data_IF_203949994889
#
_entry.id   IF_203949994889
#
_cell.length_a   1.000
_cell.length_b   1.000
_cell.length_c   1.000
_cell.angle_alpha   90.00
_cell.angle_beta   90.00
_cell.angle_gamma   90.00
#
_symmetry.space_group_name_H-M   'P 1'
#
loop_
_entity.id
_entity.type
_entity.pdbx_description
1 polymer ?
#
# COMPACT_ATOMS: atom_id res chain seq x y z
N UNK A 1 -10.36 1.43 10.92
CA UNK A 1 -9.74 2.89 10.06
C UNK A 1 -10.46 2.11 8.96
N UNK A 2 -11.03 2.95 8.49
CA UNK A 2 -11.45 3.02 6.74
C UNK A 2 -11.95 4.45 5.89
N UNK A 3 -12.18 4.37 4.73
CA UNK A 3 -11.92 5.24 3.56
C UNK A 3 -10.93 5.37 3.34
N UNK A 4 -10.78 6.85 2.77
CA UNK A 4 -9.66 6.91 2.09
C UNK A 4 -8.63 7.18 2.94
N UNK A 5 -7.32 6.74 2.39
CA UNK A 5 -5.82 6.66 3.28
C UNK A 5 -5.41 7.31 2.59
N UNK A 6 -4.44 8.63 3.69
CA UNK A 6 -2.66 8.33 3.32
C UNK A 6 -2.25 8.49 4.06
N UNK A 7 -1.08 8.68 3.78
CA UNK A 7 0.42 8.94 4.85
C UNK A 7 1.17 10.12 4.37
N UNK A 8 0.96 10.32 5.99
CA UNK A 8 1.60 12.03 6.25
C UNK A 8 3.60 11.04 6.83
N UNK A 9 4.32 11.82 6.11
CA UNK A 9 6.14 12.11 6.62
C UNK A 9 6.05 13.08 7.52
N UNK A 10 7.53 13.02 8.30
CA UNK A 10 7.35 13.57 9.18
C UNK A 10 8.03 15.49 8.31
N UNK A 11 6.92 16.36 8.59
CA UNK A 11 7.11 17.90 8.03
C UNK A 11 6.05 18.11 8.65
N UNK A 12 5.64 19.85 8.52
CA UNK A 12 4.86 20.70 8.50
C UNK A 12 3.29 20.82 7.20
N UNK A 13 2.49 20.21 7.49
CA UNK A 13 1.21 20.50 6.95
C UNK A 13 0.19 21.57 7.29
N UNK A 14 0.59 22.55 6.78
CA UNK A 14 0.05 23.39 6.98
C UNK A 14 -1.29 24.63 5.98
N UNK A 15 -1.59 23.37 4.86
CA UNK A 15 -2.49 23.46 4.00
C UNK A 15 -2.84 22.24 3.47
N UNK A 16 -3.07 21.27 4.42
CA UNK A 16 -3.48 19.70 4.15
C UNK A 16 -5.07 19.64 3.20
N UNK A 17 -5.91 20.95 3.31
CA UNK A 17 -7.16 20.85 2.70
C UNK A 17 -7.22 20.98 1.05
N UNK A 18 -6.67 21.87 0.43
CA UNK A 18 -6.26 22.23 -0.70
C UNK A 18 -4.69 21.12 -1.26
N UNK A 19 -3.86 20.56 -0.52
CA UNK A 19 -2.97 19.72 -0.97
C UNK A 19 -3.20 18.72 -1.25
N UNK A 20 -4.52 17.97 -0.60
CA UNK A 20 -4.84 16.96 -1.01
C UNK A 20 -6.91 16.28 -1.40
N UNK A 21 -7.22 17.49 -1.96
CA UNK A 21 -8.22 17.77 -2.58
C UNK A 21 -9.45 17.30 -1.82
N UNK A 22 -9.16 17.41 -0.06
CA UNK A 22 -9.99 17.09 0.57
C UNK A 22 -11.64 17.84 1.19
N UNK A 23 -11.50 19.22 0.48
CA UNK A 23 -12.24 20.07 0.59
C UNK A 23 -12.98 20.32 1.80
N UNK A 24 -14.25 19.57 2.39
CA UNK A 24 -15.25 19.66 3.52
C UNK A 24 -14.73 18.45 4.01
N UNK A 25 -14.10 17.78 3.92
CA UNK A 25 -13.73 16.45 4.42
C UNK A 25 -12.39 16.15 5.72
N UNK A 26 -12.56 16.07 6.85
CA UNK A 26 -11.92 16.42 7.98
C UNK A 26 -11.16 15.11 8.43
N UNK A 27 -10.15 14.92 9.27
CA UNK A 27 -9.78 13.48 9.38
C UNK A 27 -10.39 12.67 10.79
N UNK A 28 -10.62 11.29 10.44
CA UNK A 28 -11.84 11.18 11.52
C UNK A 28 -11.04 10.02 12.24
N UNK A 29 -9.96 9.96 11.66
CA UNK A 29 -8.77 8.30 12.40
C UNK A 29 -7.62 8.83 12.13
N UNK A 30 -6.54 8.55 12.94
CA UNK A 30 -5.49 8.30 12.58
C UNK A 30 -4.35 7.20 13.12
N UNK A 31 -3.83 7.26 12.91
CA UNK A 31 -2.88 5.64 12.96
C UNK A 31 -0.74 5.75 13.25
N UNK A 32 -0.58 5.39 14.01
CA UNK A 32 0.92 6.02 14.11
C UNK A 32 1.47 4.59 13.68
N UNK A 33 2.63 4.89 12.86
CA UNK A 33 3.05 3.15 12.44
C UNK A 33 4.25 2.97 13.03
N UNK A 34 4.49 2.42 13.41
CA UNK A 34 5.63 1.79 14.54
C UNK A 34 7.01 1.60 13.32
N UNK A 35 7.96 2.39 13.48
CA UNK A 35 9.41 1.97 13.00
C UNK A 35 9.42 0.79 13.10
N UNK A 36 9.94 0.35 11.92
CA UNK A 36 10.23 -1.05 11.40
C UNK A 36 12.08 -0.93 10.96
N UNK A 37 12.81 -1.67 12.25
CA UNK A 37 14.39 -1.95 11.99
C UNK A 37 14.27 -3.02 11.39
N UNK A 38 14.38 -3.58 10.42
CA UNK A 38 14.31 -5.02 9.91
C UNK A 38 14.60 -5.12 8.40
N UNK A 39 14.71 -6.76 8.29
CA UNK A 39 13.64 -6.78 6.62
C UNK A 39 12.30 -6.56 6.35
N UNK A 40 12.26 -6.45 5.16
CA UNK A 40 11.37 -5.98 4.08
C UNK A 40 11.09 -7.39 3.33
N UNK A 41 9.36 -7.84 3.94
CA UNK A 41 9.13 -9.31 3.13
C UNK A 41 7.66 -9.05 2.84
N UNK A 42 7.33 -9.40 1.87
CA UNK A 42 6.03 -10.07 0.94
C UNK A 42 5.87 -10.85 0.56
N UNK A 43 4.57 -11.53 0.32
CA UNK A 43 4.26 -12.35 -0.58
C UNK A 43 3.36 -11.62 -1.39
N UNK A 44 3.10 -11.67 -2.61
CA UNK A 44 2.14 -11.10 -3.57
C UNK A 44 1.41 -12.27 -4.10
N UNK A 45 0.27 -12.04 -4.57
CA UNK A 45 -0.37 -13.11 -5.87
C UNK A 45 -1.34 -12.32 -6.42
N UNK A 46 -1.44 -13.04 -7.79
CA UNK A 46 -1.92 -12.57 -8.96
C UNK A 46 -3.28 -12.97 -8.40
N UNK A 47 -3.95 -13.61 -7.99
CA UNK A 47 -5.41 -14.15 -7.54
C UNK A 47 -5.70 -13.70 -6.23
N UNK A 48 -6.92 -13.84 -5.71
CA UNK A 48 -7.25 -13.70 -4.76
C UNK A 48 -7.35 -15.13 -3.76
N UNK A 49 -7.15 -15.52 -2.68
CA UNK A 49 -7.02 -16.40 -1.63
C UNK A 49 -5.46 -17.21 -2.02
N UNK A 50 -4.95 -16.66 -1.88
CA UNK A 50 -3.36 -16.92 -2.34
C UNK A 50 -3.50 -17.88 -3.61
N UNK A 51 -3.99 -17.47 -4.75
CA UNK A 51 -4.06 -18.40 -5.54
C UNK A 51 -3.20 -17.33 -6.90
N UNK A 52 -3.05 -18.59 -7.52
CA UNK A 52 -2.12 -18.04 -8.89
C UNK A 52 -0.50 -17.54 -8.47
N UNK A 53 -0.61 -16.79 -9.65
CA UNK A 53 1.59 -16.79 -9.46
C UNK A 53 1.59 -16.27 -8.20
N UNK A 54 2.34 -16.71 -7.79
CA UNK A 54 3.30 -16.37 -6.41
C UNK A 54 4.43 -15.72 -6.15
N UNK A 55 4.90 -14.52 -5.77
CA UNK A 55 6.33 -13.51 -6.08
C UNK A 55 6.22 -13.34 -4.55
N UNK A 56 8.23 -13.66 -4.03
CA UNK A 56 7.85 -13.08 -2.99
C UNK A 56 9.04 -11.50 -3.26
N UNK A 57 8.62 -10.34 -2.63
CA UNK A 57 9.45 -9.37 -2.75
C UNK A 57 9.66 -8.59 -1.60
N UNK A 58 11.00 -7.86 -1.65
CA UNK A 58 11.60 -7.55 -0.74
C UNK A 58 11.99 -5.98 -1.26
N UNK A 59 11.85 -5.12 -1.71
CA UNK A 59 11.80 -4.50 -2.55
C UNK A 59 10.85 -3.04 -3.08
N UNK A 60 10.80 -2.20 -3.65
CA UNK A 60 9.81 -1.09 -4.23
C UNK A 60 9.32 -1.73 -5.54
N UNK A 61 8.06 -2.01 -6.23
CA UNK A 61 7.59 -2.04 -7.45
C UNK A 61 7.08 -0.96 -7.87
N UNK A 62 7.58 -0.50 -9.00
CA UNK A 62 6.65 0.54 -10.00
C UNK A 62 5.62 -0.10 -10.79
N UNK A 63 5.75 -0.44 -11.03
CA UNK A 63 4.66 -1.55 -11.37
C UNK A 63 4.20 -3.01 -11.67
N UNK A 64 3.31 -4.02 -11.43
CA UNK A 64 3.01 -4.87 -11.52
C UNK A 64 2.98 -5.62 -13.12
N UNK A 65 2.41 -4.74 -13.54
CA UNK A 65 1.97 -5.34 -15.23
C UNK A 65 3.78 -5.18 -15.76
N UNK A 66 4.79 -4.45 -15.67
CA UNK A 66 6.02 -4.70 -16.35
C UNK A 66 7.03 -5.88 -15.42
N UNK A 67 6.85 -5.99 -14.43
CA UNK A 67 7.47 -6.60 -13.56
C UNK A 67 7.38 -8.12 -13.35
N UNK A 68 6.16 -8.49 -13.69
CA UNK A 68 5.44 -9.55 -13.40
C UNK A 68 4.08 -9.71 -14.62
N UNK A 69 3.94 -9.44 -15.60
CA UNK A 69 2.97 -8.87 -16.60
C UNK A 69 1.70 -9.50 -16.16
N UNK A 70 1.50 -8.55 -14.77
CA UNK A 70 0.25 -8.84 -14.10
C UNK A 70 -0.96 -7.74 -14.38
N UNK A 71 -1.44 -8.16 -15.55
CA UNK A 71 -2.50 -6.97 -15.96
C UNK A 71 -3.42 -6.60 -14.71
N UNK A 72 -3.95 -7.29 -14.12
CA UNK A 72 -5.29 -7.08 -13.36
C UNK A 72 -4.56 -6.79 -11.87
N UNK A 73 -2.75 -6.82 -12.03
CA UNK A 73 -2.18 -6.32 -10.60
C UNK A 73 -1.58 -7.40 -9.61
N UNK A 74 -1.65 -6.80 -8.10
CA UNK A 74 -1.86 -7.91 -7.02
C UNK A 74 -3.47 -7.82 -7.05
N UNK A 75 -3.73 -9.07 -6.08
CA UNK A 75 -5.06 -9.10 -5.99
C UNK A 75 -5.43 -10.00 -4.56
N UNK A 76 -4.02 -10.66 -3.52
CA UNK A 76 -4.37 -11.04 -2.72
C UNK A 76 -2.71 -10.74 -2.06
N UNK A 77 -2.23 -10.71 -0.56
CA UNK A 77 -0.65 -10.41 -0.45
C UNK A 77 -0.47 -10.97 1.41
N UNK A 78 0.80 -11.14 1.47
CA UNK A 78 0.74 -11.31 2.92
C UNK A 78 1.94 -10.94 3.60
N UNK A 79 1.89 -9.40 3.95
CA UNK A 79 2.86 -9.02 4.60
C UNK A 79 3.54 -9.68 5.82
N UNK A 80 5.08 -10.51 5.59
CA UNK A 80 5.48 -11.11 6.85
C UNK A 80 6.45 -9.95 7.70
N UNK A 81 6.94 -9.52 7.04
CA UNK A 81 7.51 -8.66 7.57
C UNK A 81 7.90 -7.00 7.00
N UNK A 82 7.61 -5.46 7.72
CA UNK A 82 8.03 -4.18 7.35
C UNK A 82 6.33 -4.00 7.02
N UNK A 83 6.31 -2.49 6.71
CA UNK A 83 5.35 -2.00 6.40
C UNK A 83 5.23 -1.36 5.04
N UNK A 84 4.10 -1.72 4.91
CA UNK A 84 4.14 -1.43 2.96
C UNK A 84 3.21 -0.45 2.63
N UNK A 85 3.10 0.30 1.61
CA UNK A 85 2.07 1.02 0.72
C UNK A 85 1.87 0.54 -0.48
N UNK A 86 0.72 0.02 -0.92
CA UNK A 86 0.22 -0.27 -1.89
C UNK A 86 -0.85 0.71 -2.85
N UNK A 87 -0.89 0.89 -4.25
CA UNK A 87 -1.29 1.61 -4.73
C UNK A 87 -2.40 1.52 -6.08
N UNK A 88 -2.98 1.94 -6.58
CA UNK A 88 -4.31 1.83 -7.45
C UNK A 88 -3.50 1.77 -8.87
N UNK A 89 -2.57 2.80 -8.61
CA UNK A 89 -1.71 2.83 -10.49
C UNK A 89 -0.30 2.87 -10.05
N UNK A 90 -0.17 2.48 -11.36
CA UNK A 90 1.52 2.33 -11.64
C UNK A 90 2.75 3.81 -11.12
N UNK A 91 3.81 3.54 -10.63
CA UNK A 91 4.46 4.75 -10.08
C UNK A 91 4.11 5.26 -8.94
N UNK A 92 3.46 4.27 -8.04
CA UNK A 92 2.97 5.39 -6.94
C UNK A 92 2.04 6.65 -6.59
N UNK A 93 0.87 6.29 -7.48
CA UNK A 93 -0.27 6.89 -7.91
C UNK A 93 -1.17 6.12 -7.63
N UNK A 94 -2.59 7.75 -7.45
CA UNK A 94 -3.34 7.30 -7.18
C UNK A 94 -4.05 6.80 -5.56
N UNK A 95 -5.09 6.17 -5.53
CA UNK A 95 -5.29 5.95 -4.05
C UNK A 95 -4.20 4.98 -3.13
N UNK A 96 -3.78 5.44 -2.15
CA UNK A 96 -3.04 4.12 -1.49
C UNK A 96 -3.50 3.46 0.11
N UNK A 97 -2.91 2.69 -0.21
CA UNK A 97 -3.62 1.73 1.22
C UNK A 97 -2.38 1.32 1.89
N UNK A 98 -2.74 1.66 3.50
CA UNK A 98 -0.94 1.16 4.19
C UNK A 98 -1.46 -0.45 4.21
N UNK A 99 -0.16 -1.72 4.34
CA UNK A 99 -0.04 -2.80 4.97
C UNK A 99 0.36 -3.23 5.34
N UNK A 100 0.05 -3.66 6.85
CA UNK A 100 0.91 -3.86 8.24
C UNK A 100 1.48 -5.58 7.79
N UNK A 101 2.31 -6.01 8.91
CA UNK A 101 2.65 -7.80 8.67
C UNK A 101 1.19 -8.47 9.00
N UNK A 102 0.56 -9.37 8.49
CA UNK A 102 -0.65 -9.87 8.21
C UNK A 102 -1.00 -10.86 6.89
N UNK A 103 -2.50 -11.48 7.09
CA UNK A 103 -2.60 -11.79 5.36
C UNK A 103 -3.45 -11.32 5.19
N UNK A 104 -3.66 -11.10 3.52
CA UNK A 104 -4.81 -10.28 3.16
C UNK A 104 -5.10 -10.78 1.84
N UNK A 105 -6.32 -11.98 2.14
CA UNK A 105 -6.61 -12.62 1.15
C UNK A 105 -7.63 -12.55 -0.26
N UNK A 106 -8.29 -11.33 -0.03
CA UNK A 106 -8.74 -10.67 -1.00
C UNK A 106 -8.71 -8.55 -0.89
N UNK A 107 -8.80 -8.38 -1.75
CA UNK A 107 -8.44 -6.62 -1.89
C UNK A 107 -10.19 -6.34 -2.10
N UNK A 108 -11.06 -7.19 -2.23
CA UNK A 108 -12.05 -6.25 -2.59
C UNK A 108 -12.76 -5.57 -1.34
N UNK A 109 -12.46 -5.83 -0.10
CA UNK A 109 -12.62 -4.96 1.64
C UNK A 109 -11.91 -3.20 1.51
N UNK A 110 -10.66 -3.81 0.53
CA UNK A 110 -10.37 -2.74 -0.13
C UNK A 110 -10.92 -1.38 -1.35
N UNK A 111 -12.17 -1.54 -1.52
CA UNK A 111 -13.10 -0.90 -2.90
C UNK A 111 -13.22 -2.06 -4.30
N UNK A 112 -12.93 -2.97 -3.62
CA UNK A 112 -12.87 -4.20 -5.26
C UNK A 112 -11.49 -3.48 -5.51
N UNK A 113 -10.58 -2.79 -5.31
CA UNK A 113 -9.48 -2.71 -6.23
C UNK A 113 -7.92 -3.87 -6.72
N UNK A 114 -7.26 -2.41 -7.50
CA UNK A 114 -6.25 -3.97 -8.17
C UNK A 114 -5.12 -3.16 -7.79
N UNK A 115 -3.97 -3.47 -6.99
CA UNK A 115 -3.09 -2.63 -6.97
C UNK A 115 -1.73 -2.94 -8.01
N UNK A 116 -1.16 -1.43 -8.48
CA UNK A 116 -0.29 -1.63 -9.55
C UNK A 116 0.74 -1.30 -9.70
N UNK A 117 1.33 -0.60 -7.70
CA UNK A 117 2.24 -0.17 -7.48
C UNK A 117 2.47 -0.75 -6.00
N UNK A 118 3.77 -0.39 -5.25
CA UNK A 118 4.60 -0.83 -4.07
C UNK A 118 5.38 -0.15 -3.45
N UNK A 119 5.55 0.17 -2.55
CA UNK A 119 6.49 0.69 -1.62
C UNK A 119 6.55 0.59 -0.37
N UNK A 120 7.91 0.05 0.02
CA UNK A 120 8.32 0.11 1.67
C UNK A 120 8.08 1.54 2.03
N UNK A 121 7.52 1.32 3.67
CA UNK A 121 7.73 2.58 4.28
C UNK A 121 9.09 2.71 5.06
N UNK A 122 10.17 3.13 4.66
CA UNK A 122 11.57 3.37 5.53
C UNK A 122 11.44 3.97 6.57
N UNK A 123 12.65 3.79 7.07
CA UNK A 123 13.02 4.58 8.92
C UNK A 123 13.35 6.05 8.47
N UNK A 124 14.15 6.64 7.08
CA UNK A 124 14.04 7.92 6.34
C UNK A 124 12.93 8.42 5.93
N UNK A 125 11.83 7.81 6.08
CA UNK A 125 10.42 8.25 5.88
C UNK A 125 9.88 9.10 7.46
N UNK A 126 10.23 8.86 8.70
CA UNK A 126 10.03 9.12 9.91
C UNK A 126 10.22 10.15 9.95
#
# INVERSE_FOLDING_TARGET
YMGNQYFMRRGDYTDYMNMWGWGNNYIRSCRMIPMHRGSYRMRIYERDNFMGQMNEVRDDCDSFMDRYHWSNGCMSCNVMEGHWLMYEQPHYRGRMWYFRPGEYRSFKDYGGMRFMSMRRIMDSWY
#
